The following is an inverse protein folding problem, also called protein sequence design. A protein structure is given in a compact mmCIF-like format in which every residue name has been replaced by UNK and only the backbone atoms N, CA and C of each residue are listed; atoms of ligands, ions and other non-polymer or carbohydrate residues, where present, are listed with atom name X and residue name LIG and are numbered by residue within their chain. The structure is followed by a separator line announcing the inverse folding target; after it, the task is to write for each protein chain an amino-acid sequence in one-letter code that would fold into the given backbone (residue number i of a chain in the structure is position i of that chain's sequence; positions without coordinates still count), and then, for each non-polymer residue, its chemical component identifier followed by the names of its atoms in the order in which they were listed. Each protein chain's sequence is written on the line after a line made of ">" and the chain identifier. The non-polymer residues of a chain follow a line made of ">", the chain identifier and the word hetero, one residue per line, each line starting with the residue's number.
data_IF_358167110394
#
_entry.id   IF_358167110394
#
_cell.length_a   1.000
_cell.length_b   1.000
_cell.length_c   1.000
_cell.angle_alpha   90.00
_cell.angle_beta   90.00
_cell.angle_gamma   90.00
#
_symmetry.space_group_name_H-M   'P 1'
#
loop_
_entity.id
_entity.type
_entity.pdbx_description
1 polymer ?
#
# COMPACT_ATOMS: atom_id res chain seq x y z
N UNK A 1 35.10 -12.17 -34.46
CA UNK A 1 33.39 -12.08 -34.62
C UNK A 1 33.29 -11.44 -33.61
N UNK A 2 32.28 -10.31 -33.47
CA UNK A 2 31.53 -10.16 -32.28
C UNK A 2 30.33 -10.59 -32.48
N UNK A 3 29.81 -11.52 -31.37
CA UNK A 3 28.80 -12.11 -31.20
C UNK A 3 27.63 -10.58 -31.34
N UNK A 4 26.50 -10.67 -31.97
CA UNK A 4 25.76 -10.11 -31.88
C UNK A 4 24.96 -10.22 -31.05
N UNK A 5 24.51 -8.60 -30.01
CA UNK A 5 24.07 -9.43 -28.97
C UNK A 5 22.33 -9.14 -29.02
N UNK A 6 21.79 -10.13 -29.51
CA UNK A 6 20.25 -9.98 -29.71
C UNK A 6 19.37 -9.61 -28.64
N UNK A 7 18.92 -8.37 -28.61
CA UNK A 7 17.79 -8.13 -27.34
C UNK A 7 16.93 -8.98 -27.59
N UNK A 8 16.09 -9.49 -26.65
CA UNK A 8 15.32 -10.39 -26.17
C UNK A 8 13.63 -9.16 -26.31
N UNK A 9 13.32 -9.73 -27.31
CA UNK A 9 11.71 -8.47 -27.57
C UNK A 9 10.63 -9.27 -27.47
N UNK A 10 9.13 -8.85 -27.03
CA UNK A 10 8.16 -9.19 -26.94
C UNK A 10 6.68 -8.12 -26.78
N UNK A 11 5.60 -8.43 -27.54
CA UNK A 11 5.40 -9.45 -28.48
C UNK A 11 5.61 -8.37 -29.82
N UNK A 12 5.36 -9.61 -30.90
CA UNK A 12 5.53 -9.72 -31.90
C UNK A 12 4.47 -10.07 -32.84
N UNK A 13 3.77 -10.47 -34.35
CA UNK A 13 3.32 -11.15 -34.37
C UNK A 13 4.26 -12.82 -35.14
N UNK A 14 3.52 -13.66 -35.27
CA UNK A 14 3.70 -15.16 -35.80
C UNK A 14 3.58 -14.91 -37.47
N UNK A 15 4.38 -15.14 -38.43
CA UNK A 15 3.91 -15.67 -39.60
C UNK A 15 4.60 -17.08 -39.80
N UNK A 16 3.82 -17.92 -40.82
CA UNK A 16 4.29 -18.87 -41.15
C UNK A 16 5.61 -18.95 -41.73
N UNK A 17 6.47 -19.35 -41.81
CA UNK A 17 7.66 -20.00 -42.61
C UNK A 17 8.17 -21.36 -42.86
N UNK A 18 8.93 -21.62 -44.15
CA UNK A 18 9.01 -23.36 -44.38
C UNK A 18 10.07 -23.61 -43.44
N UNK A 19 9.75 -24.88 -42.97
CA UNK A 19 10.91 -24.96 -41.85
C UNK A 19 11.59 -26.29 -42.61
N UNK A 20 12.91 -26.21 -43.02
CA UNK A 20 13.60 -26.49 -43.64
C UNK A 20 14.23 -27.89 -43.49
N UNK A 21 13.80 -28.37 -42.40
CA UNK A 21 13.89 -29.92 -41.72
C UNK A 21 12.71 -30.46 -41.98
N UNK A 22 11.11 -30.22 -41.68
CA UNK A 22 10.31 -30.66 -42.04
C UNK A 22 9.34 -30.20 -42.81
N UNK A 23 9.70 -29.60 -43.51
CA UNK A 23 9.71 -29.22 -45.14
C UNK A 23 7.80 -29.05 -44.56
N UNK A 24 7.44 -28.26 -43.87
CA UNK A 24 6.22 -27.59 -43.54
C UNK A 24 6.15 -26.31 -43.56
N UNK A 25 5.07 -25.58 -43.76
CA UNK A 25 4.68 -24.22 -42.79
C UNK A 25 4.75 -24.52 -41.19
N UNK A 26 5.32 -23.49 -40.65
CA UNK A 26 5.56 -23.64 -39.27
C UNK A 26 5.36 -22.13 -38.69
N UNK A 27 4.76 -21.92 -37.94
CA UNK A 27 5.04 -20.49 -36.83
C UNK A 27 6.47 -20.39 -36.28
N UNK A 28 6.88 -19.08 -37.37
CA UNK A 28 8.56 -18.50 -36.91
C UNK A 28 8.64 -18.10 -35.27
N UNK A 29 7.46 -18.15 -34.45
CA UNK A 29 7.64 -17.10 -32.99
C UNK A 29 6.28 -18.05 -32.28
N UNK A 30 6.27 -19.37 -31.40
CA UNK A 30 5.84 -19.72 -30.33
C UNK A 30 6.16 -18.73 -29.13
N UNK A 31 4.87 -18.15 -28.50
CA UNK A 31 4.89 -17.53 -26.99
C UNK A 31 4.33 -18.87 -26.03
N UNK A 32 5.09 -19.35 -25.18
CA UNK A 32 4.86 -20.50 -24.18
C UNK A 32 4.09 -19.20 -23.33
N UNK A 33 3.16 -19.74 -22.53
CA UNK A 33 2.36 -19.33 -21.12
C UNK A 33 3.73 -18.47 -20.04
N UNK A 34 5.00 -19.08 -19.76
CA UNK A 34 5.60 -18.95 -19.03
C UNK A 34 6.33 -17.48 -19.42
N UNK A 35 6.59 -17.11 -21.39
CA UNK A 35 6.82 -15.82 -21.31
C UNK A 35 6.00 -14.90 -20.79
N UNK A 36 4.53 -14.98 -20.99
CA UNK A 36 3.09 -14.33 -20.62
C UNK A 36 3.85 -14.25 -18.99
N UNK A 37 3.30 -15.35 -18.40
CA UNK A 37 3.72 -15.05 -16.77
C UNK A 37 4.85 -13.63 -16.83
N UNK A 38 6.22 -13.92 -17.13
CA UNK A 38 7.40 -13.17 -16.93
C UNK A 38 7.40 -11.81 -17.30
N UNK A 39 6.17 -11.78 -18.33
CA UNK A 39 5.85 -10.19 -18.52
C UNK A 39 5.38 -9.71 -17.90
N UNK A 40 4.16 -10.18 -17.16
CA UNK A 40 3.28 -9.40 -16.43
C UNK A 40 3.91 -9.61 -15.08
N UNK A 41 4.39 -10.40 -14.30
CA UNK A 41 5.33 -10.70 -12.89
C UNK A 41 6.43 -9.06 -13.40
N UNK A 42 6.95 -8.50 -14.19
CA UNK A 42 7.61 -7.32 -14.13
C UNK A 42 6.81 -5.78 -13.71
N UNK A 43 5.21 -5.99 -13.87
CA UNK A 43 4.38 -4.84 -13.78
C UNK A 43 3.75 -5.10 -12.49
N UNK A 44 2.91 -6.67 -11.86
CA UNK A 44 2.51 -6.89 -11.45
C UNK A 44 2.91 -7.64 -9.92
N UNK A 45 2.93 -7.38 -8.65
CA UNK A 45 3.51 -7.74 -7.50
C UNK A 45 2.75 -8.88 -7.40
N UNK A 46 3.08 -10.25 -7.16
CA UNK A 46 2.27 -11.39 -5.99
C UNK A 46 1.48 -10.73 -5.33
N UNK A 47 0.18 -11.39 -5.02
CA UNK A 47 -0.41 -11.39 -3.81
C UNK A 47 -2.30 -11.29 -4.76
N UNK A 48 -3.42 -10.92 -3.64
CA UNK A 48 -4.62 -10.49 -3.59
C UNK A 48 -5.07 -9.55 -4.39
N UNK A 49 -5.65 -9.38 -5.02
CA UNK A 49 -6.46 -7.88 -5.54
C UNK A 49 -6.94 -7.64 -4.16
N UNK A 50 -7.09 -6.30 -3.93
CA UNK A 50 -7.80 -5.48 -2.87
C UNK A 50 -7.93 -4.02 -2.78
N UNK A 51 -9.14 -3.79 -3.07
CA UNK A 51 -9.72 -2.66 -3.65
C UNK A 51 -10.85 -1.95 -4.09
N UNK A 52 -11.34 -1.33 -4.86
CA UNK A 52 -12.86 -1.05 -4.88
C UNK A 52 -12.74 -1.45 -6.92
N UNK A 53 -11.67 -1.82 -7.07
CA UNK A 53 -12.10 -2.00 -8.30
C UNK A 53 -12.63 -3.13 -8.80
N UNK A 54 -13.78 -3.12 -9.79
CA UNK A 54 -14.83 -4.27 -10.15
C UNK A 54 -15.71 -4.44 -8.58
N UNK A 55 -15.12 -6.00 -8.32
CA UNK A 55 -15.96 -6.98 -7.17
C UNK A 55 -14.73 -6.67 -6.23
N UNK A 56 -13.40 -6.38 -6.44
CA UNK A 56 -12.42 -7.17 -5.50
C UNK A 56 -12.51 -6.17 -4.06
N UNK A 57 -12.69 -6.24 -3.06
CA UNK A 57 -12.77 -5.59 -1.65
C UNK A 57 -11.74 -5.70 -0.64
N UNK A 58 -11.91 -5.65 0.38
CA UNK A 58 -11.25 -6.40 2.01
C UNK A 58 -11.11 -8.03 1.75
N UNK A 59 -12.93 -7.98 1.24
CA UNK A 59 -12.96 -9.47 1.77
C UNK A 59 -12.71 -10.40 0.31
N UNK A 60 -11.67 -9.88 -0.27
CA UNK A 60 -11.41 -10.46 -1.67
C UNK A 60 -10.24 -11.66 -0.79
N UNK A 61 -10.62 -13.09 -1.31
CA UNK A 61 -9.69 -14.03 -0.97
C UNK A 61 -9.28 -14.12 0.66
N UNK A 62 -10.81 -13.38 1.35
CA UNK A 62 -10.89 -13.61 3.21
C UNK A 62 -10.88 -14.94 3.79
N UNK A 63 -10.11 -15.49 4.62
CA UNK A 63 -10.44 -16.70 5.30
C UNK A 63 -11.33 -16.01 6.33
N UNK A 64 -12.15 -16.74 7.04
CA UNK A 64 -12.96 -16.72 7.80
C UNK A 64 -13.26 -18.09 8.74
N UNK A 65 -13.94 -17.91 10.00
CA UNK A 65 -14.41 -19.25 10.31
C UNK A 65 -15.57 -19.56 9.98
N UNK A 66 -16.05 -21.08 9.22
CA UNK A 66 -17.32 -21.66 8.83
C UNK A 66 -18.21 -22.09 9.81
N UNK A 67 -17.88 -21.92 11.02
CA UNK A 67 -18.10 -22.95 12.38
C UNK A 67 -17.99 -24.66 12.53
N UNK A 68 -17.54 -24.79 13.59
CA UNK A 68 -17.45 -25.64 14.01
C UNK A 68 -15.54 -26.40 13.62
N UNK A 69 -14.92 -27.20 12.38
CA UNK A 69 -13.91 -27.16 11.57
C UNK A 69 -13.96 -26.70 10.57
N UNK A 70 -15.05 -25.80 9.89
CA UNK A 70 -15.04 -25.20 8.87
C UNK A 70 -14.60 -24.01 8.52
N UNK A 71 -12.96 -23.92 7.70
CA UNK A 71 -12.88 -22.16 7.50
C UNK A 71 -13.26 -21.89 5.83
N UNK A 72 -13.91 -21.25 5.77
CA UNK A 72 -14.10 -20.43 4.48
C UNK A 72 -13.30 -19.44 3.73
N UNK A 73 -12.94 -19.53 2.71
CA UNK A 73 -12.82 -18.59 1.70
C UNK A 73 -13.32 -17.67 0.81
N UNK A 74 -13.60 -16.36 0.57
CA UNK A 74 -14.10 -15.52 0.01
C UNK A 74 -13.86 -15.79 -1.41
N UNK A 75 -14.84 -15.16 -2.55
CA UNK A 75 -14.38 -15.10 -3.40
C UNK A 75 -13.36 -13.83 -3.75
N UNK A 76 -12.11 -13.84 -4.76
CA UNK A 76 -11.55 -13.05 -5.12
C UNK A 76 -10.60 -13.51 -6.04
N UNK A 77 -9.61 -13.12 -6.36
CA UNK A 77 -8.42 -12.83 -7.10
C UNK A 77 -7.55 -12.44 -6.84
N UNK A 78 -6.23 -12.61 -7.73
CA UNK A 78 -4.92 -11.71 -7.46
C UNK A 78 -3.72 -12.65 -8.82
N UNK A 79 -2.43 -12.43 -8.35
CA UNK A 79 -1.54 -12.04 -8.87
C UNK A 79 -0.67 -13.57 -8.30
N UNK A 80 0.50 -14.27 -8.91
CA UNK A 80 1.21 -15.37 -8.20
C UNK A 80 2.22 -15.54 -10.13
N UNK A 81 3.35 -15.13 -9.46
CA UNK A 81 4.39 -15.49 -10.28
C UNK A 81 3.94 -14.83 -12.14
N UNK A 82 3.25 -13.75 -11.81
CA UNK A 82 2.61 -13.03 -13.17
C UNK A 82 1.42 -14.30 -13.53
N UNK A 83 0.97 -15.08 -13.17
CA UNK A 83 0.15 -15.94 -13.47
C UNK A 83 -1.21 -15.52 -12.80
N UNK A 84 -2.31 -14.99 -13.41
CA UNK A 84 -3.50 -14.60 -12.48
C UNK A 84 -4.83 -15.95 -12.32
N UNK A 85 -5.12 -15.53 -10.59
CA UNK A 85 -5.84 -16.67 -10.66
C UNK A 85 -7.26 -15.92 -10.06
N UNK A 86 -8.25 -16.72 -9.88
CA UNK A 86 -9.26 -16.00 -9.61
C UNK A 86 -10.54 -17.53 -8.56
N UNK A 87 -11.17 -16.70 -8.21
CA UNK A 87 -12.05 -17.68 -6.84
C UNK A 87 -13.26 -17.56 -7.35
N UNK A 88 -14.20 -17.89 -7.94
CA UNK A 88 -15.28 -17.22 -8.29
C UNK A 88 -16.56 -17.82 -7.46
N UNK A 89 -16.22 -18.41 -6.30
CA UNK A 89 -17.33 -18.98 -5.47
C UNK A 89 -16.36 -19.08 -3.82
N UNK A 90 -17.33 -18.64 -2.98
CA UNK A 90 -17.05 -19.05 -1.74
C UNK A 90 -16.30 -20.70 -1.57
N UNK A 91 -15.05 -21.04 -0.85
CA UNK A 91 -14.43 -22.24 -0.62
C UNK A 91 -14.41 -22.66 0.54
N UNK A 92 -15.34 -23.54 0.48
CA UNK A 92 -14.91 -24.14 2.45
C UNK A 92 -14.26 -25.62 2.76
N UNK A 93 -13.16 -25.37 3.34
CA UNK A 93 -12.45 -26.56 3.64
C UNK A 93 -12.82 -26.70 5.44
N UNK A 94 -12.43 -28.26 5.67
CA UNK A 94 -13.01 -28.85 6.62
C UNK A 94 -11.84 -29.25 7.60
N UNK A 95 -11.17 -28.82 8.22
CA UNK A 95 -9.68 -29.10 8.80
C UNK A 95 -9.89 -30.23 10.01
N UNK A 96 -8.84 -31.11 10.05
CA UNK A 96 -8.75 -31.98 10.52
C UNK A 96 -8.52 -31.77 12.48
N UNK A 97 -9.30 -32.25 13.05
CA UNK A 97 -8.63 -31.57 14.60
C UNK A 97 -7.10 -32.40 15.05
N UNK A 98 -6.13 -31.76 15.42
CA UNK A 98 -5.28 -32.62 16.28
C UNK A 98 -5.27 -33.33 17.28
N UNK A 99 -4.74 -34.46 17.16
CA UNK A 99 -4.81 -35.53 18.34
C UNK A 99 -4.74 -34.87 19.72
N UNK A 100 -3.93 -33.75 19.80
CA UNK A 100 -3.63 -33.26 21.09
C UNK A 100 -2.84 -31.72 21.31
N UNK A 101 -2.95 -31.00 21.84
CA UNK A 101 -2.58 -29.70 21.61
C UNK A 101 -3.12 -28.64 20.50
N UNK A 102 -2.75 -28.27 20.03
CA UNK A 102 -2.85 -27.36 18.64
C UNK A 102 -1.72 -27.56 17.32
N UNK A 103 -2.36 -27.07 16.45
CA UNK A 103 -1.64 -27.55 15.13
C UNK A 103 -2.14 -25.65 13.94
N UNK A 104 -1.11 -24.75 13.77
CA UNK A 104 -1.11 -24.30 13.12
C UNK A 104 -1.02 -24.46 11.20
N UNK A 105 -2.05 -24.69 10.65
CA UNK A 105 -2.19 -24.14 9.58
C UNK A 105 -2.55 -23.41 8.63
N UNK A 106 -1.83 -23.80 7.42
CA UNK A 106 -1.97 -22.42 6.39
C UNK A 106 -3.02 -22.53 5.20
N UNK A 107 -3.65 -21.25 5.02
CA UNK A 107 -4.65 -21.79 3.63
C UNK A 107 -3.49 -20.56 2.45
N UNK A 108 -3.71 -21.52 1.58
CA UNK A 108 -2.51 -21.51 0.66
C UNK A 108 -2.65 -21.02 -0.83
N UNK A 109 -2.75 -20.21 -1.77
CA UNK A 109 -2.95 -20.62 -3.23
C UNK A 109 -0.99 -20.48 -3.51
N UNK A 110 -1.18 -21.83 -4.35
CA UNK A 110 -0.25 -22.43 -5.35
C UNK A 110 -0.23 -22.26 -6.37
N UNK A 111 0.60 -21.61 -7.14
CA UNK A 111 0.94 -22.06 -8.62
C UNK A 111 1.78 -23.28 -8.80
N UNK A 112 1.39 -24.44 -9.32
CA UNK A 112 2.30 -25.71 -9.80
C UNK A 112 2.17 -25.33 -12.05
N UNK A 113 3.64 -25.35 -11.43
CA UNK A 113 4.13 -25.38 -13.35
C UNK A 113 4.41 -26.57 -13.83
N UNK A 114 4.36 -27.61 -12.81
CA UNK A 114 4.65 -28.85 -13.38
C UNK A 114 4.01 -29.15 -14.56
N UNK A 115 4.45 -30.16 -15.31
CA UNK A 115 3.50 -30.42 -16.79
C UNK A 115 2.24 -31.41 -16.38
N UNK A 116 2.41 -32.38 -15.21
CA UNK A 116 1.09 -33.05 -14.44
C UNK A 116 0.07 -31.80 -14.27
N UNK A 117 0.43 -30.70 -13.81
CA UNK A 117 -0.68 -29.96 -13.03
C UNK A 117 -0.92 -28.12 -13.88
N UNK A 118 -0.42 -27.66 -13.91
CA UNK A 118 0.19 -26.55 -15.02
C UNK A 118 -1.02 -25.73 -14.34
N UNK A 119 -1.37 -25.09 -13.06
CA UNK A 119 -2.96 -24.65 -12.42
C UNK A 119 -2.13 -23.96 -11.11
N UNK A 120 -2.92 -23.02 -10.85
CA UNK A 120 -3.31 -22.37 -9.54
C UNK A 120 -3.77 -22.89 -8.70
N UNK A 121 -3.97 -23.69 -7.28
CA UNK A 121 -5.07 -24.39 -6.73
C UNK A 121 -4.79 -23.69 -5.31
N UNK A 122 -6.25 -23.75 -4.98
CA UNK A 122 -6.42 -23.46 -3.36
C UNK A 122 -6.36 -24.60 -2.33
N UNK A 123 -5.65 -24.72 -1.15
CA UNK A 123 -5.54 -25.62 -0.56
C UNK A 123 -5.31 -25.17 1.03
N UNK A 124 -5.29 -26.06 2.03
CA UNK A 124 -4.84 -26.20 3.29
C UNK A 124 -3.45 -27.12 3.21
N UNK A 125 -2.76 -26.00 3.95
CA UNK A 125 -1.21 -26.64 4.74
C UNK A 125 -1.10 -27.52 5.70
N UNK A 126 -1.17 -28.36 6.54
CA UNK A 126 -0.96 -28.57 7.66
C UNK A 126 0.22 -28.47 7.80
N UNK A 127 0.54 -27.83 9.50
CA UNK A 127 1.43 -27.27 10.04
C UNK A 127 1.90 -28.29 11.12
N UNK A 128 2.85 -28.34 11.64
CA UNK A 128 3.38 -29.16 12.59
C UNK A 128 3.35 -28.28 14.18
N UNK A 129 2.39 -28.93 14.93
CA UNK A 129 2.27 -28.38 16.49
C UNK A 129 2.02 -26.82 16.05
N UNK A 130 2.62 -25.93 16.70
CA UNK A 130 2.70 -24.31 16.87
C UNK A 130 3.41 -23.84 15.39
N UNK A 131 4.40 -24.28 15.03
CA UNK A 131 4.82 -24.29 13.68
C UNK A 131 4.28 -24.30 12.26
N UNK A 132 3.90 -23.23 11.80
CA UNK A 132 2.97 -23.66 10.05
C UNK A 132 4.16 -24.26 9.33
N UNK A 133 3.68 -24.64 8.45
CA UNK A 133 4.17 -25.55 6.99
C UNK A 133 5.10 -24.33 6.41
N UNK A 134 6.37 -24.42 6.08
CA UNK A 134 7.10 -23.48 5.20
C UNK A 134 6.19 -23.58 3.73
N UNK A 135 6.38 -22.01 3.70
CA UNK A 135 5.55 -22.15 1.56
C UNK A 135 6.87 -22.56 0.91
N UNK A 136 6.51 -23.39 -0.19
CA UNK A 136 7.27 -23.65 -1.15
C UNK A 136 7.59 -22.76 -1.97
N UNK A 137 8.96 -22.30 -2.54
CA UNK A 137 9.26 -21.16 -3.40
C UNK A 137 10.42 -21.45 -4.49
N UNK A 138 10.47 -22.61 -5.27
CA UNK A 138 11.03 -23.05 -6.33
C UNK A 138 10.82 -23.05 -7.65
N UNK A 139 11.38 -23.15 -8.64
CA UNK A 139 10.81 -23.00 -10.34
C UNK A 139 10.29 -24.00 -10.53
N UNK A 140 9.54 -24.68 -10.07
CA UNK A 140 8.09 -25.07 -10.32
C UNK A 140 6.96 -25.12 -9.78
N UNK A 141 7.19 -24.53 -8.56
CA UNK A 141 6.22 -24.51 -7.26
C UNK A 141 6.14 -23.03 -6.61
N UNK A 142 5.03 -22.34 -6.68
CA UNK A 142 5.40 -21.00 -5.67
C UNK A 142 3.97 -20.82 -5.08
N UNK A 143 4.37 -20.51 -3.82
CA UNK A 143 3.10 -20.37 -2.62
C UNK A 143 2.76 -19.05 -2.16
N UNK A 144 1.63 -18.78 -1.67
CA UNK A 144 1.42 -17.28 -1.15
C UNK A 144 0.33 -17.66 -0.57
N UNK A 145 0.79 -17.39 1.38
CA UNK A 145 -0.27 -17.71 2.33
C UNK A 145 -1.23 -16.41 2.43
N UNK A 146 -2.63 -16.99 2.52
CA UNK A 146 -3.64 -16.09 3.02
C UNK A 146 -4.05 -15.98 4.13
N UNK A 147 -4.09 -17.00 4.82
CA UNK A 147 -4.01 -16.71 6.30
C UNK A 147 -3.86 -18.01 7.27
N UNK A 148 -3.34 -18.07 8.21
CA UNK A 148 -2.89 -18.95 9.30
C UNK A 148 -3.95 -19.59 9.97
N UNK A 149 -4.22 -20.63 10.46
CA UNK A 149 -5.55 -20.86 10.79
C UNK A 149 -4.74 -21.80 12.36
N UNK A 150 -5.12 -21.91 13.77
CA UNK A 150 -4.82 -22.54 14.72
C UNK A 150 -6.00 -23.10 15.22
N UNK A 151 -5.77 -24.44 14.78
CA UNK A 151 -6.74 -26.17 14.79
C UNK A 151 -6.21 -26.14 16.27
N UNK A 152 -7.16 -26.39 17.34
CA UNK A 152 -7.10 -27.05 18.69
C UNK A 152 -7.66 -28.15 18.61
N UNK A 153 -7.13 -28.95 19.43
CA UNK A 153 -7.68 -30.43 19.71
C UNK A 153 -8.81 -30.13 20.63
N UNK A 154 -9.32 -29.55 21.30
CA UNK A 154 -10.76 -29.40 22.28
C UNK A 154 -11.52 -28.22 21.98
N UNK A 155 -11.27 -27.84 21.05
CA UNK A 155 -12.00 -26.56 20.60
C UNK A 155 -12.65 -26.10 19.29
N UNK A 156 -13.50 -25.16 18.65
CA UNK A 156 -14.03 -25.01 17.37
C UNK A 156 -12.84 -24.00 16.63
N UNK A 157 -13.07 -23.54 15.68
CA UNK A 157 -11.94 -22.33 14.91
C UNK A 157 -12.97 -21.55 15.18
N UNK A 158 -12.70 -20.73 16.17
CA UNK A 158 -13.12 -19.14 16.18
C UNK A 158 -12.31 -18.33 15.27
N UNK A 159 -12.83 -16.76 14.80
CA UNK A 159 -12.53 -15.93 14.13
C UNK A 159 -10.81 -15.15 14.93
N UNK A 160 -10.81 -15.88 16.10
CA UNK A 160 -9.34 -15.07 16.67
C UNK A 160 -8.08 -16.06 16.62
N UNK A 161 -8.93 -17.62 15.96
CA UNK A 161 -7.64 -18.64 15.55
C UNK A 161 -7.42 -18.07 14.10
N UNK A 162 -7.78 -17.43 13.33
CA UNK A 162 -7.75 -17.48 11.91
C UNK A 162 -6.89 -15.81 12.11
N UNK A 163 -5.35 -15.81 11.74
CA UNK A 163 -4.65 -14.76 11.56
C UNK A 163 -4.33 -14.28 9.63
N UNK A 164 -5.60 -13.58 9.44
CA UNK A 164 -4.29 -12.80 8.36
C UNK A 164 -3.48 -12.34 7.46
N UNK A 165 -2.66 -12.81 6.35
CA UNK A 165 -1.51 -13.03 6.17
C UNK A 165 -1.68 -12.23 4.61
N UNK A 166 -3.12 -11.63 4.19
CA UNK A 166 -3.19 -11.34 2.77
C UNK A 166 -2.15 -9.99 2.44
N UNK A 167 -1.85 -8.82 3.67
CA UNK A 167 -1.18 -7.70 3.59
C UNK A 167 0.36 -8.04 3.90
N UNK A 168 0.97 -9.20 4.44
CA UNK A 168 2.08 -9.37 4.29
C UNK A 168 2.84 -9.80 3.13
N UNK A 169 3.68 -8.80 2.35
CA UNK A 169 3.91 -8.85 1.47
C UNK A 169 5.23 -10.75 0.94
N UNK A 170 5.70 -10.76 2.08
CA UNK A 170 6.63 -11.76 2.51
C UNK A 170 5.75 -13.25 2.17
N UNK A 171 4.64 -13.22 2.48
CA UNK A 171 4.03 -14.74 2.69
C UNK A 171 2.98 -14.62 1.70
N UNK A 172 2.04 -13.45 1.53
CA UNK A 172 1.29 -13.76 0.47
C UNK A 172 1.70 -11.74 -0.60
N UNK A 173 0.78 -11.03 -0.37
CA UNK A 173 1.40 -9.66 -0.50
C UNK A 173 -0.74 -9.05 -1.21
N UNK A 174 -0.54 -7.99 -1.12
CA UNK A 174 -1.74 -7.30 -2.37
C UNK A 174 -0.99 -6.92 -3.36
N UNK A 175 -1.77 -6.94 -4.78
CA UNK A 175 -0.85 -6.57 -6.02
C UNK A 175 -1.45 -5.39 -6.11
N UNK A 176 0.17 -5.07 -6.50
CA UNK A 176 0.51 -3.42 -6.68
C UNK A 176 1.22 -3.42 -8.11
N UNK A 177 0.97 -2.11 -8.53
CA UNK A 177 2.12 -1.39 -9.78
C UNK A 177 3.42 -2.25 -8.94
N UNK A 178 4.45 -2.53 -10.19
CA UNK A 178 5.89 -2.12 -10.16
C UNK A 178 6.56 -1.37 -10.36
N UNK A 179 5.82 -0.66 -11.51
CA UNK A 179 6.32 0.55 -12.03
C UNK A 179 5.68 1.44 -11.42
N UNK A 180 6.26 1.73 -10.56
CA UNK A 180 5.93 3.32 -9.85
C UNK A 180 6.96 4.46 -10.36
N UNK A 181 6.50 5.99 -11.18
CA UNK A 181 7.36 7.17 -10.69
C UNK A 181 7.96 6.56 -9.46
N UNK A 182 9.35 7.06 -9.77
CA UNK A 182 9.81 6.87 -8.23
C UNK A 182 9.27 7.72 -7.19
N UNK A 183 8.69 6.82 -6.02
CA UNK A 183 7.62 7.84 -5.06
C UNK A 183 8.58 8.24 -4.15
N UNK A 184 9.89 7.61 -3.50
CA UNK A 184 10.68 8.52 -2.82
C UNK A 184 10.93 9.61 -3.51
N UNK A 185 11.57 9.70 -5.00
CA UNK A 185 12.09 11.46 -5.21
C UNK A 185 10.68 12.45 -5.40
N UNK A 186 9.44 11.66 -5.65
CA UNK A 186 8.40 11.84 -5.49
C UNK A 186 8.27 13.05 -4.20
N UNK A 187 8.01 12.07 -3.35
CA UNK A 187 8.24 12.46 -1.98
C UNK A 187 8.96 13.57 -1.24
N UNK A 188 10.10 13.29 -1.90
CA UNK A 188 11.79 14.02 -1.54
C UNK A 188 11.14 15.46 -2.27
N UNK A 189 10.42 15.69 -3.19
CA UNK A 189 10.10 17.20 -3.87
C UNK A 189 8.72 17.63 -3.40
N UNK A 190 8.02 16.46 -2.78
CA UNK A 190 7.19 17.04 -1.76
C UNK A 190 7.41 17.60 -0.35
N UNK A 191 8.47 17.17 0.03
CA UNK A 191 8.65 17.49 1.44
C UNK A 191 9.80 18.82 1.41
N UNK A 192 10.14 19.17 0.07
CA UNK A 192 10.89 20.32 -0.09
C UNK A 192 10.72 21.34 -0.26
N UNK A 193 9.12 21.34 -1.33
CA UNK A 193 8.41 22.19 -1.19
C UNK A 193 7.48 22.61 -0.06
N UNK A 194 7.20 21.60 0.90
CA UNK A 194 6.69 21.49 2.15
C UNK A 194 7.25 22.72 2.84
N UNK A 195 8.54 22.18 2.80
CA UNK A 195 10.13 23.11 3.36
C UNK A 195 9.54 24.76 2.97
N UNK A 196 9.86 24.67 2.02
CA UNK A 196 9.67 26.07 1.50
C UNK A 196 8.72 26.81 1.47
N UNK A 197 7.57 26.39 1.40
CA UNK A 197 6.30 27.09 2.05
C UNK A 197 6.36 27.85 3.12
N UNK A 198 6.97 26.66 4.56
CA UNK A 198 6.98 26.69 5.86
C UNK A 198 7.74 27.81 5.89
N UNK A 199 9.09 27.96 5.58
CA UNK A 199 9.45 29.44 5.75
C UNK A 199 8.95 30.86 5.42
N UNK A 200 7.97 30.73 4.71
CA UNK A 200 6.84 31.88 3.81
C UNK A 200 5.92 32.10 4.59
N UNK A 201 5.35 31.25 5.50
CA UNK A 201 3.94 30.74 5.99
C UNK A 201 4.32 31.43 7.55
N UNK A 202 2.72 32.20 8.00
CA UNK A 202 2.59 32.44 9.63
C UNK A 202 2.14 31.49 9.98
N UNK A 203 2.25 30.68 10.38
CA UNK A 203 1.99 29.57 11.17
C UNK A 203 1.10 29.65 12.24
N UNK A 204 -0.29 29.20 12.31
CA UNK A 204 -0.90 29.27 13.64
C UNK A 204 -0.22 28.05 14.74
N UNK A 205 -0.48 28.73 15.90
CA UNK A 205 0.56 28.64 16.88
C UNK A 205 2.06 28.13 17.43
N UNK A 206 2.78 28.88 16.67
CA UNK A 206 3.93 28.81 16.52
C UNK A 206 4.75 30.38 16.74
N UNK A 207 5.62 30.25 17.37
CA UNK A 207 6.44 31.77 16.63
C UNK A 207 6.48 31.66 15.47
N UNK A 208 6.49 33.01 15.19
CA UNK A 208 6.92 33.52 13.80
C UNK A 208 7.65 34.98 13.61
N UNK A 209 8.65 34.80 13.17
CA UNK A 209 9.77 35.63 13.12
C UNK A 209 9.33 36.42 11.56
N UNK A 210 9.16 37.75 11.36
CA UNK A 210 8.90 38.33 10.22
C UNK A 210 10.14 38.70 9.63
N UNK A 211 10.76 39.01 9.14
CA UNK A 211 11.97 39.80 8.65
C UNK A 211 11.74 41.16 7.68
N UNK A 212 10.23 41.10 7.29
CA UNK A 212 10.27 41.75 6.34
C UNK A 212 9.25 42.48 6.47
N UNK A 213 8.02 43.27 5.49
CA UNK A 213 6.84 44.29 5.49
C UNK A 213 5.93 43.41 5.79
N UNK A 214 5.37 43.04 7.03
CA UNK A 214 3.68 42.67 7.39
C UNK A 214 2.79 43.81 6.76
N UNK A 215 2.06 43.20 5.62
CA UNK A 215 0.62 43.95 5.51
C UNK A 215 -0.53 42.98 6.13
N UNK A 216 -0.67 43.54 6.73
CA UNK A 216 -2.77 42.90 7.08
C UNK A 216 -3.77 43.98 6.71
N UNK A 217 -4.24 43.71 5.50
CA UNK A 217 -5.83 43.77 5.59
C UNK A 217 -6.85 44.18 6.11
N UNK A 218 -7.21 43.07 7.62
CA UNK A 218 -8.47 43.00 7.71
C UNK A 218 -7.86 43.84 9.66
N UNK A 219 -6.55 44.43 9.81
CA UNK A 219 -6.48 44.43 11.27
C UNK A 219 -5.16 43.52 12.40
N UNK A 220 -5.23 44.11 13.18
CA UNK A 220 -4.75 42.82 14.23
C UNK A 220 -5.69 42.87 15.35
N UNK A 221 -6.34 41.97 15.66
CA UNK A 221 -6.54 41.22 16.96
C UNK A 221 -6.09 40.93 17.90
N UNK A 222 -6.09 41.25 19.18
CA UNK A 222 -5.02 41.18 20.22
C UNK A 222 -4.03 42.01 20.76
N UNK A 223 -2.76 41.62 21.74
CA UNK A 223 -2.06 41.92 22.32
C UNK A 223 -0.81 42.19 21.35
N UNK A 224 -0.52 43.12 21.13
CA UNK A 224 0.79 44.31 20.51
C UNK A 224 2.00 44.25 21.58
N UNK A 225 2.76 43.03 21.88
CA UNK A 225 3.82 43.28 22.97
C UNK A 225 4.91 43.82 22.02
N UNK A 226 5.44 45.04 22.77
CA UNK A 226 7.16 45.66 21.71
C UNK A 226 6.61 47.04 21.60
N UNK A 227 8.01 47.41 21.12
CA UNK A 227 7.84 48.89 20.30
C UNK A 227 6.79 48.98 19.38
N UNK A 228 6.08 49.82 18.52
CA UNK A 228 5.39 50.44 17.67
C UNK A 228 6.20 51.26 17.01
N UNK A 229 6.88 51.71 15.96
CA UNK A 229 7.71 52.69 15.44
C UNK A 229 6.69 53.24 14.24
N UNK A 230 5.85 54.14 14.44
CA UNK A 230 5.08 54.38 13.23
C UNK A 230 3.83 55.55 13.52
N UNK A 231 2.93 55.29 12.89
CA UNK A 231 1.50 56.18 13.18
C UNK A 231 1.05 55.31 13.33
N UNK A 232 0.56 55.58 14.70
CA UNK A 232 -0.82 54.88 15.05
C UNK A 232 -2.23 55.34 14.97
N UNK A 233 -2.83 55.24 14.03
CA UNK A 233 -4.44 56.11 13.95
C UNK A 233 -5.37 55.17 14.34
N UNK A 234 -6.05 55.98 15.53
CA UNK A 234 -7.39 54.91 16.40
C UNK A 234 -7.37 55.44 17.80
N UNK A 235 -7.96 55.04 18.44
CA UNK A 235 -8.46 55.16 19.85
C UNK A 235 -8.08 54.08 20.42
N UNK A 236 -7.51 54.15 21.57
CA UNK A 236 -6.86 53.55 22.72
C UNK A 236 -7.84 54.07 24.02
N UNK A 237 -8.65 52.44 24.59
CA UNK A 237 -9.26 52.61 25.70
C UNK A 237 -8.12 53.49 27.04
N UNK A 238 -6.69 52.66 27.08
CA UNK A 238 -6.07 52.90 27.97
C UNK A 238 -4.69 53.05 27.54
N UNK A 239 -3.74 54.25 28.40
CA UNK A 239 -2.16 53.96 28.00
C UNK A 239 -1.54 54.43 29.26
N UNK A 240 -0.81 53.68 29.38
CA UNK A 240 -0.08 53.19 30.94
C UNK A 240 1.60 53.96 30.69
N UNK A 241 1.67 54.56 29.12
CA UNK A 241 2.80 55.15 29.46
C UNK A 241 3.07 55.92 29.02
N UNK A 242 4.37 57.06 28.94
CA UNK A 242 4.81 58.80 28.47
C UNK A 242 4.71 59.04 26.89
N UNK A 243 3.29 59.64 26.78
CA UNK A 243 2.99 60.33 25.41
C UNK A 243 4.01 61.50 25.44
N UNK A 244 5.28 61.42 24.83
CA UNK A 244 6.08 62.26 24.69
C UNK A 244 5.64 63.75 24.04
N UNK A 245 4.82 63.79 23.20
CA UNK A 245 4.19 65.12 22.43
C UNK A 245 2.57 64.35 22.30
N UNK A 246 1.62 65.46 22.72
CA UNK A 246 0.25 65.46 22.00
C UNK A 246 -0.01 66.69 21.91
N UNK A 247 0.06 66.63 20.46
CA UNK A 247 -0.17 68.05 19.43
C UNK A 247 -1.57 68.51 19.27
N UNK A 248 -2.44 67.96 20.14
CA UNK A 248 -4.19 68.44 19.93
C UNK A 248 -4.37 67.38 21.08
N UNK A 249 -4.74 67.96 22.89
CA UNK A 249 -5.54 67.08 23.53
C UNK A 249 -7.11 67.67 24.16
N UNK A 250 -8.03 67.26 22.81
CA UNK A 250 -8.89 67.96 22.66
C UNK A 250 -9.79 66.72 23.75
N UNK A 251 -9.81 67.57 25.11
CA UNK A 251 -10.56 67.01 26.20
C UNK A 251 -9.85 66.56 27.38
N UNK A 252 -9.58 67.54 28.45
CA UNK A 252 -7.98 66.77 29.37
C UNK A 252 -9.30 65.28 30.52
N UNK A 253 -8.65 64.35 30.34
CA UNK A 253 -8.44 63.41 31.04
C UNK A 253 -6.77 63.22 31.39
N UNK A 254 -6.56 63.76 32.76
CA UNK A 254 -5.24 63.63 33.13
C UNK A 254 -4.76 62.20 33.40
N UNK A 255 -4.22 61.80 32.21
CA UNK A 255 -3.48 60.69 32.90
C UNK A 255 -2.80 60.77 34.67
N UNK A 256 -3.26 59.91 35.47
CA UNK A 256 -3.11 60.29 36.88
C UNK A 256 -2.15 58.96 37.16
N UNK A 257 -0.73 59.28 37.59
CA UNK A 257 0.55 58.17 37.54
C UNK A 257 -0.20 57.91 38.55
N UNK A 258 -0.37 56.14 38.81
CA UNK A 258 -0.14 55.42 40.20
C UNK A 258 1.20 55.14 40.18
#
# INVERSE_FOLDING_TARGET
>A
MSGEITLKSFPFDSMEVLNSESGKMEPDRLYEAEIFRKYFAKFLSNGVYYGKYKNYNENSMKVTSGGGLNIKVSKGAGIIEGADFENEEEKTFILERPTSGSRVDRVVVKLDKTLAVRSTQLYVKEGNGTTPAALQRDDNIYEICLAEVTVKSTSNIESSDIVDKRANSTLCGIVNSLISVDGEELYKRFQQYIESIKSNLVLKNQDNTITGKLTVNGGVEGDVKGNVTGNCSGSSSSCTGNAATATTANSSKKCTRK
#
